data_IF_586802112872
#
_entry.id   IF_586802112872
#
_cell.length_a   1.000
_cell.length_b   1.000
_cell.length_c   1.000
_cell.angle_alpha   90.00
_cell.angle_beta   90.00
_cell.angle_gamma   90.00
#
_symmetry.space_group_name_H-M   'P 1'
#
loop_
_entity.id
_entity.type
_entity.pdbx_description
1 polymer ?
#
# COMPACT_ATOMS: atom_id res chain seq x y z
N UNK A 1 54.56 44.29 44.69
CA UNK A 1 53.06 44.31 43.43
C UNK A 1 53.41 42.95 43.05
N UNK A 2 52.23 42.09 43.47
CA UNK A 2 51.73 41.04 43.05
C UNK A 2 50.97 40.77 42.43
N UNK A 3 50.53 40.63 40.96
CA UNK A 3 49.74 40.81 39.99
C UNK A 3 49.14 39.60 40.19
N UNK A 4 47.93 39.49 40.56
CA UNK A 4 47.11 37.73 40.86
C UNK A 4 46.53 37.79 39.36
N UNK A 5 47.06 37.19 38.88
CA UNK A 5 46.37 36.28 37.35
C UNK A 5 45.06 35.69 37.53
N UNK A 6 43.73 36.04 37.75
CA UNK A 6 42.60 34.99 38.07
C UNK A 6 42.25 34.65 36.35
N UNK A 7 42.95 33.08 36.16
CA UNK A 7 42.36 32.57 35.08
C UNK A 7 40.89 31.65 35.47
N UNK A 8 39.86 32.84 34.79
CA UNK A 8 38.33 32.48 34.60
C UNK A 8 38.60 30.80 33.45
N UNK A 9 38.56 29.70 34.15
CA UNK A 9 38.19 28.90 33.56
C UNK A 9 37.44 28.51 32.98
N UNK A 10 36.70 29.46 31.80
CA UNK A 10 34.97 28.93 31.40
C UNK A 10 34.70 27.44 31.01
N UNK A 11 34.30 27.02 32.05
CA UNK A 11 33.75 25.24 31.94
C UNK A 11 32.50 25.76 30.67
N UNK A 12 32.72 25.63 29.43
CA UNK A 12 31.71 25.11 28.58
C UNK A 12 31.39 23.62 29.07
N UNK A 13 30.50 23.61 29.89
CA UNK A 13 29.48 22.69 29.59
C UNK A 13 28.42 22.49 28.82
N UNK A 14 29.06 22.00 27.52
CA UNK A 14 28.39 21.95 26.38
C UNK A 14 27.05 20.56 26.83
N UNK A 15 26.60 21.10 27.32
CA UNK A 15 25.54 20.02 27.11
C UNK A 15 25.04 19.99 26.42
N UNK A 16 25.97 18.66 25.56
CA UNK A 16 25.16 18.22 24.39
C UNK A 16 23.26 18.13 24.81
N UNK A 17 22.80 18.59 24.08
CA UNK A 17 21.45 17.87 23.59
C UNK A 17 21.60 16.89 22.35
N UNK A 18 21.76 15.36 23.07
CA UNK A 18 21.59 14.57 22.31
C UNK A 18 20.01 15.11 21.93
N UNK A 19 19.55 15.47 20.99
CA UNK A 19 18.32 15.82 20.38
C UNK A 19 18.63 14.32 19.60
N UNK A 20 17.73 12.82 20.32
CA UNK A 20 17.42 12.00 20.25
C UNK A 20 16.39 12.48 18.76
N UNK A 21 17.10 12.73 17.60
CA UNK A 21 16.38 12.88 16.07
C UNK A 21 15.67 10.74 16.67
N UNK A 22 14.61 10.96 16.76
CA UNK A 22 13.57 9.71 16.57
C UNK A 22 13.66 9.42 15.68
N UNK A 23 14.40 8.58 14.33
CA UNK A 23 14.31 8.32 13.20
C UNK A 23 13.22 7.05 13.22
N UNK A 24 12.82 7.25 11.91
CA UNK A 24 12.17 5.89 12.10
C UNK A 24 12.82 4.16 11.59
N UNK A 25 12.88 4.47 13.22
CA UNK A 25 13.40 3.20 13.78
C UNK A 25 12.66 1.62 13.60
N UNK A 26 13.13 1.15 12.75
CA UNK A 26 12.57 -0.25 12.42
C UNK A 26 13.05 -1.53 13.76
N UNK A 27 11.52 -1.18 14.03
CA UNK A 27 11.56 -1.80 15.07
C UNK A 27 10.51 -3.59 15.19
N UNK A 28 11.46 -4.88 16.09
CA UNK A 28 10.97 -6.17 15.95
C UNK A 28 8.99 -5.86 15.83
N UNK A 29 8.28 -7.26 15.55
CA UNK A 29 6.85 -6.92 15.39
C UNK A 29 6.22 -5.74 15.32
N UNK A 30 6.32 -5.42 14.09
CA UNK A 30 5.38 -4.05 13.57
C UNK A 30 5.97 -4.17 12.15
N UNK A 31 4.35 -3.85 11.60
CA UNK A 31 3.86 -3.62 10.53
C UNK A 31 4.27 -2.58 9.72
N UNK A 32 5.41 -3.10 8.59
CA UNK A 32 5.45 -1.71 7.78
C UNK A 32 5.11 -1.65 6.09
N UNK A 33 4.89 -0.47 5.32
CA UNK A 33 4.61 -0.42 4.02
C UNK A 33 5.75 0.22 3.39
N UNK A 34 6.31 -0.93 2.50
CA UNK A 34 7.30 -0.18 1.64
C UNK A 34 7.03 -0.47 0.11
N UNK A 35 6.78 1.38 -0.55
CA UNK A 35 6.09 1.63 -1.84
C UNK A 35 7.34 2.31 -2.61
N UNK A 36 7.22 1.98 -3.96
CA UNK A 36 8.25 2.94 -4.73
C UNK A 36 7.89 2.27 -6.03
N UNK A 37 8.90 3.11 -6.27
CA UNK A 37 8.49 2.75 -8.30
C UNK A 37 10.54 2.87 -9.11
N UNK A 38 10.00 2.21 -9.90
CA UNK A 38 11.25 2.68 -10.63
C UNK A 38 11.14 1.96 -11.99
N UNK A 39 12.54 1.34 -12.43
CA UNK A 39 12.95 0.82 -13.93
C UNK A 39 13.06 -1.14 -13.40
N UNK A 40 12.72 -1.78 -14.60
CA UNK A 40 12.68 -2.74 -14.73
C UNK A 40 13.66 -3.29 -16.22
N UNK A 41 14.75 -3.31 -16.76
CA UNK A 41 15.57 -3.30 -17.82
C UNK A 41 16.43 -4.48 -17.99
N UNK A 42 15.89 -5.07 -19.24
CA UNK A 42 16.85 -5.92 -20.18
C UNK A 42 17.73 -5.56 -21.30
N UNK A 43 18.18 -6.66 -21.78
CA UNK A 43 19.32 -5.71 -23.11
C UNK A 43 18.13 -5.37 -24.04
N UNK A 44 16.56 -5.37 -24.41
CA UNK A 44 16.28 -5.13 -25.44
C UNK A 44 15.03 -4.42 -24.87
N UNK A 45 14.45 -3.99 -23.65
CA UNK A 45 13.71 -3.35 -22.79
C UNK A 45 13.41 -2.39 -21.94
N UNK A 46 12.95 -1.49 -21.54
CA UNK A 46 12.81 -0.79 -20.20
C UNK A 46 11.36 -0.59 -19.60
N UNK A 47 10.94 -1.57 -19.18
CA UNK A 47 9.56 -1.07 -18.06
C UNK A 47 9.52 -0.48 -17.30
N UNK A 48 8.43 0.61 -17.08
CA UNK A 48 8.16 0.56 -15.38
C UNK A 48 8.06 -0.20 -14.35
N UNK A 49 8.37 0.10 -13.51
CA UNK A 49 7.71 -0.84 -12.49
C UNK A 49 7.85 -0.53 -11.12
N UNK A 50 6.25 -1.10 -10.30
CA UNK A 50 5.72 -0.50 -9.47
C UNK A 50 6.09 -1.62 -7.88
N UNK A 51 6.60 -1.12 -7.02
CA UNK A 51 6.61 -2.20 -5.52
C UNK A 51 5.55 -1.34 -4.47
N UNK A 52 4.68 -2.36 -4.31
CA UNK A 52 3.72 -1.77 -2.92
C UNK A 52 3.95 -3.38 -2.00
N UNK A 53 4.16 -3.37 -1.29
CA UNK A 53 4.92 -4.55 -0.03
C UNK A 53 4.23 -4.11 1.68
N UNK A 54 3.21 -4.92 2.22
CA UNK A 54 2.97 -5.28 3.45
C UNK A 54 3.90 -5.81 3.85
N UNK A 55 4.98 -5.29 5.45
CA UNK A 55 5.71 -6.23 5.52
C UNK A 55 5.42 -6.22 7.09
N UNK A 56 5.86 -7.37 7.79
CA UNK A 56 5.78 -7.89 9.38
C UNK A 56 7.09 -7.94 9.98
N UNK A 57 7.50 -7.45 10.62
CA UNK A 57 9.00 -7.43 11.01
C UNK A 57 8.86 -8.71 12.02
N UNK A 58 9.70 -9.39 12.67
CA UNK A 58 9.89 -10.46 13.88
C UNK A 58 11.07 -10.00 14.90
N UNK A 59 10.89 -11.00 15.68
CA UNK A 59 11.80 -10.61 16.81
C UNK A 59 13.45 -10.09 15.91
N UNK A 60 14.02 -9.56 16.79
CA UNK A 60 15.29 -8.91 15.97
C UNK A 60 16.60 -9.79 17.04
N UNK A 61 17.94 -10.25 16.10
CA UNK A 61 18.64 -10.79 16.21
C UNK A 61 19.81 -10.60 16.21
N UNK A 62 20.48 -9.59 17.15
CA UNK A 62 21.69 -8.99 16.99
C UNK A 62 21.15 -7.34 16.18
N UNK A 63 22.37 -7.37 15.24
CA UNK A 63 22.03 -6.28 14.05
C UNK A 63 21.25 -6.38 13.24
N UNK A 64 20.36 -7.30 13.03
CA UNK A 64 18.97 -8.24 11.63
C UNK A 64 17.81 -8.43 12.35
N UNK A 65 16.91 -7.96 12.15
CA UNK A 65 15.26 -7.97 11.71
C UNK A 65 14.97 -9.02 10.94
N UNK A 66 14.73 -10.27 10.65
CA UNK A 66 14.08 -10.49 9.81
C UNK A 66 12.22 -10.31 9.70
N UNK A 67 11.84 -10.03 8.59
CA UNK A 67 10.32 -9.56 7.97
C UNK A 67 9.91 -10.68 7.29
N UNK A 68 8.17 -11.08 6.95
CA UNK A 68 7.58 -11.14 5.71
C UNK A 68 7.03 -10.18 5.23
N UNK A 69 7.34 -10.76 4.25
CA UNK A 69 6.40 -10.04 2.72
C UNK A 69 4.84 -10.30 2.86
N UNK A 70 3.98 -9.98 4.25
CA UNK A 70 2.57 -10.74 4.12
C UNK A 70 1.31 -10.59 2.81
N UNK A 71 1.61 -9.00 2.27
CA UNK A 71 1.11 -9.24 1.10
C UNK A 71 1.31 -8.06 0.33
N UNK A 72 1.22 -7.81 -1.17
CA UNK A 72 1.78 -6.97 -2.37
C UNK A 72 1.70 -7.16 -3.45
N UNK A 73 2.08 -6.50 -4.45
CA UNK A 73 2.60 -6.96 -5.75
C UNK A 73 4.09 -6.10 -6.22
N UNK A 74 4.23 -6.48 -7.26
CA UNK A 74 4.91 -5.91 -8.54
C UNK A 74 4.46 -5.62 -9.93
N UNK A 75 4.94 -4.41 -10.25
CA UNK A 75 4.08 -4.24 -11.84
C UNK A 75 5.66 -4.40 -12.56
N UNK A 76 5.45 -5.00 -13.81
CA UNK A 76 6.23 -4.54 -15.28
C UNK A 76 5.36 -4.01 -16.27
N UNK A 77 5.78 -3.12 -16.44
CA UNK A 77 4.76 -1.99 -16.78
C UNK A 77 2.80 -2.17 -16.27
N UNK A 78 2.09 -3.05 -17.74
CA UNK A 78 0.66 -3.08 -17.00
C UNK A 78 0.95 -4.38 -16.61
N UNK A 79 1.49 -5.51 -16.61
CA UNK A 79 1.44 -6.83 -15.81
C UNK A 79 1.78 -6.68 -14.58
N UNK A 80 1.29 -7.51 -13.35
CA UNK A 80 0.84 -7.28 -12.03
C UNK A 80 1.19 -9.03 -11.51
N UNK A 81 2.52 -8.59 -10.68
CA UNK A 81 3.12 -10.44 -9.68
C UNK A 81 2.35 -9.62 -8.72
N UNK A 82 1.69 -10.71 -7.93
CA UNK A 82 1.16 -10.62 -6.40
C UNK A 82 2.46 -11.54 -5.74
N UNK A 83 2.49 -11.61 -4.64
CA UNK A 83 3.36 -12.05 -3.62
C UNK A 83 2.82 -13.46 -3.41
N UNK A 84 3.81 -14.27 -3.80
CA UNK A 84 3.46 -15.81 -3.11
C UNK A 84 4.07 -15.96 -2.02
N UNK A 85 5.24 -16.23 -2.12
CA UNK A 85 6.62 -16.24 -0.92
C UNK A 85 7.33 -15.47 -1.20
N UNK A 86 7.36 -14.44 -0.49
CA UNK A 86 8.84 -13.39 -0.08
C UNK A 86 8.84 -13.48 1.84
N UNK A 87 10.71 -13.60 1.47
CA UNK A 87 11.10 -13.04 2.95
C UNK A 87 11.93 -12.07 3.08
N UNK A 88 12.34 -11.14 3.82
CA UNK A 88 13.09 -10.32 3.88
C UNK A 88 14.17 -9.98 5.40
N UNK A 89 15.39 -9.41 4.99
CA UNK A 89 15.69 -8.79 6.63
C UNK A 89 16.07 -7.57 6.57
N UNK A 90 16.27 -7.07 7.48
CA UNK A 90 16.47 -5.95 7.45
C UNK A 90 17.98 -5.82 8.58
N UNK A 91 19.08 -4.93 7.65
CA UNK A 91 20.89 -5.37 7.92
C UNK A 91 21.58 -4.71 8.52
N UNK A 92 21.89 -4.75 9.85
CA UNK A 92 22.67 -3.35 10.30
C UNK A 92 21.58 -2.40 10.51
N UNK A 93 20.87 -2.28 11.93
CA UNK A 93 19.39 -1.81 12.07
C UNK A 93 19.01 -1.11 11.19
N UNK A 94 18.51 -1.88 10.00
CA UNK A 94 17.82 -1.01 9.11
C UNK A 94 18.51 -0.19 7.58
N UNK A 95 20.07 -0.12 7.84
CA UNK A 95 21.05 0.36 6.80
C UNK A 95 20.96 -0.19 5.27
N UNK A 96 20.43 -1.86 5.37
CA UNK A 96 20.11 -2.39 4.08
C UNK A 96 19.28 -3.27 4.11
N UNK A 97 18.21 -3.38 3.14
CA UNK A 97 17.13 -4.59 2.88
C UNK A 97 17.71 -5.24 2.14
N UNK A 98 17.10 -6.75 2.22
CA UNK A 98 17.20 -7.77 1.17
C UNK A 98 15.70 -8.61 1.62
N UNK A 99 15.44 -8.59 -0.48
CA UNK A 99 14.75 -9.65 -0.44
C UNK A 99 14.45 -10.13 -0.85
N UNK A 100 14.04 -11.55 -0.83
CA UNK A 100 13.93 -12.99 -1.90
C UNK A 100 12.63 -13.70 -1.82
N UNK A 101 12.73 -14.62 -3.05
CA UNK A 101 11.44 -15.40 -3.16
C UNK A 101 10.64 -15.56 -4.44
N UNK A 102 9.68 -15.79 -4.36
CA UNK A 102 8.60 -15.93 -5.40
C UNK A 102 7.54 -15.17 -5.49
N UNK A 103 6.91 -14.75 -6.77
CA UNK A 103 5.91 -13.89 -7.32
C UNK A 103 5.04 -14.85 -7.96
N UNK A 104 3.93 -14.47 -8.19
CA UNK A 104 3.18 -15.23 -9.31
C UNK A 104 2.68 -14.02 -10.05
N UNK A 105 2.89 -14.20 -11.25
CA UNK A 105 1.79 -13.78 -12.28
C UNK A 105 0.36 -13.91 -12.19
N UNK A 106 -0.42 -12.97 -12.50
CA UNK A 106 -2.12 -13.42 -12.70
C UNK A 106 -2.19 -14.62 -13.63
N UNK A 107 -1.41 -15.29 -14.08
CA UNK A 107 -1.67 -16.18 -14.99
C UNK A 107 -1.06 -17.23 -14.42
N UNK A 108 -0.65 -17.26 -13.37
CA UNK A 108 0.26 -18.47 -12.66
C UNK A 108 1.58 -18.97 -12.56
N UNK A 109 2.54 -17.85 -13.52
CA UNK A 109 3.72 -18.53 -13.69
C UNK A 109 4.92 -17.79 -13.01
N UNK A 110 5.44 -18.66 -12.06
CA UNK A 110 6.48 -18.46 -11.29
C UNK A 110 7.65 -17.62 -11.79
N UNK A 111 7.63 -16.73 -11.06
CA UNK A 111 8.51 -15.88 -11.50
C UNK A 111 9.79 -15.38 -9.69
N UNK A 112 10.51 -15.81 -9.67
CA UNK A 112 12.06 -15.05 -8.50
C UNK A 112 12.22 -13.81 -8.35
N UNK A 113 12.08 -13.72 -7.54
CA UNK A 113 12.90 -12.16 -7.41
C UNK A 113 14.00 -11.82 -6.29
N UNK A 114 15.59 -10.81 -6.46
CA UNK A 114 15.94 -10.74 -5.22
C UNK A 114 16.56 -9.60 -5.03
N UNK A 115 16.42 -8.93 -4.69
CA UNK A 115 16.27 -7.55 -3.75
C UNK A 115 17.20 -6.98 -3.00
N UNK A 116 18.11 -6.23 -2.88
CA UNK A 116 18.60 -5.41 -2.24
C UNK A 116 18.64 -3.93 -1.93
N UNK A 117 18.69 -3.48 -1.15
CA UNK A 117 18.55 -2.24 -0.75
C UNK A 117 19.04 -0.93 0.03
N UNK A 118 19.86 -0.18 -0.34
CA UNK A 118 20.48 0.49 0.66
C UNK A 118 19.86 1.89 1.14
N UNK A 119 19.54 2.07 2.77
CA UNK A 119 19.39 2.83 2.72
C UNK A 119 20.40 4.62 2.33
N UNK A 120 19.16 5.36 1.86
CA UNK A 120 19.56 6.72 1.12
C UNK A 120 19.26 7.71 2.18
N UNK A 121 18.57 7.44 3.06
CA UNK A 121 17.78 9.13 3.71
C UNK A 121 16.72 8.55 4.80
N UNK A 122 16.61 9.04 6.04
CA UNK A 122 15.80 8.93 6.65
C UNK A 122 14.85 9.88 7.49
N UNK A 123 13.75 9.87 7.73
CA UNK A 123 13.24 11.09 8.54
C UNK A 123 12.31 10.23 9.62
N UNK A 124 11.43 11.24 10.49
CA UNK A 124 11.02 10.64 11.56
C UNK A 124 10.26 9.46 11.50
N UNK A 125 9.30 9.69 10.51
CA UNK A 125 7.79 8.72 9.86
C UNK A 125 8.03 7.47 8.93
N UNK A 126 9.42 7.95 8.00
CA UNK A 126 9.60 6.94 6.96
C UNK A 126 11.25 7.07 6.65
N UNK A 127 11.64 6.19 5.96
CA UNK A 127 13.16 6.03 5.65
C UNK A 127 13.04 5.75 3.78
N UNK A 128 14.07 6.00 3.31
CA UNK A 128 13.93 5.86 1.68
C UNK A 128 15.06 5.15 1.42
N UNK A 129 14.88 4.28 0.39
CA UNK A 129 15.72 2.98 0.22
C UNK A 129 15.96 3.37 -1.78
N UNK A 130 17.42 3.29 -1.89
CA UNK A 130 17.51 2.40 -3.32
C UNK A 130 17.94 1.16 -3.15
N UNK A 131 17.00 0.80 -3.86
CA UNK A 131 16.89 -0.79 -4.62
C UNK A 131 17.45 -0.99 -5.65
N UNK A 132 18.06 -2.16 -5.67
CA UNK A 132 18.33 -2.89 -6.68
C UNK A 132 18.88 -4.27 -7.15
N UNK A 133 18.56 -5.17 -7.53
CA UNK A 133 18.25 -6.59 -8.10
C UNK A 133 17.82 -6.94 -9.33
N UNK A 134 16.98 -8.18 -9.06
CA UNK A 134 16.64 -8.70 -10.50
C UNK A 134 15.41 -9.21 -9.96
N UNK A 135 14.30 -9.48 -10.84
CA UNK A 135 13.26 -9.93 -11.15
C UNK A 135 13.47 -11.19 -12.44
N UNK A 136 13.49 -12.49 -12.48
CA UNK A 136 13.73 -13.87 -13.16
C UNK A 136 12.10 -14.20 -13.34
N UNK A 137 11.75 -13.67 -14.59
CA UNK A 137 10.46 -14.73 -15.04
C UNK A 137 10.77 -15.99 -16.47
N UNK A 138 10.53 -16.75 -16.35
CA UNK A 138 10.31 -17.69 -17.80
C UNK A 138 11.27 -17.31 -19.06
N UNK A 139 10.97 -16.08 -18.99
CA UNK A 139 11.37 -15.44 -20.59
C UNK A 139 12.73 -14.19 -20.38
N UNK A 140 12.43 -13.69 -19.56
CA UNK A 140 13.50 -12.84 -19.02
C UNK A 140 14.15 -12.69 -17.63
N UNK A 141 15.27 -12.27 -17.64
CA UNK A 141 15.76 -11.55 -16.39
C UNK A 141 15.83 -10.08 -16.50
N UNK A 142 14.90 -9.21 -15.92
CA UNK A 142 15.15 -8.28 -15.27
C UNK A 142 15.70 -7.54 -14.56
N UNK A 143 17.05 -6.92 -14.44
CA UNK A 143 17.61 -5.70 -13.81
C UNK A 143 16.82 -4.31 -12.94
N UNK A 144 16.35 -4.46 -12.37
CA UNK A 144 15.39 -3.32 -11.67
C UNK A 144 17.03 -2.48 -10.81
N UNK A 145 15.80 -1.01 -10.78
CA UNK A 145 16.65 0.34 -10.13
C UNK A 145 15.02 0.66 -9.38
N UNK A 146 15.13 0.80 -8.30
CA UNK A 146 13.92 1.51 -7.88
C UNK A 146 14.39 2.75 -6.60
N UNK A 147 13.36 3.69 -6.53
CA UNK A 147 13.39 4.15 -5.61
C UNK A 147 11.93 3.73 -4.46
N UNK A 148 12.87 3.98 -3.25
CA UNK A 148 11.71 3.30 -2.11
C UNK A 148 11.22 4.12 -0.84
N UNK A 149 10.48 4.13 -0.51
CA UNK A 149 9.56 4.17 0.72
C UNK A 149 9.23 4.01 2.08
N UNK A 150 9.91 2.92 2.73
CA UNK A 150 9.70 2.72 4.05
C UNK A 150 8.99 3.19 4.95
N UNK A 151 7.69 3.41 5.53
CA UNK A 151 6.70 3.80 6.52
C UNK A 151 6.72 2.92 7.37
N UNK A 152 6.16 3.14 8.63
CA UNK A 152 5.70 2.71 9.77
C UNK A 152 4.02 2.61 9.64
N UNK A 153 3.26 1.06 9.22
CA UNK A 153 2.02 1.03 9.18
C UNK A 153 1.31 1.41 10.67
N UNK A 154 0.47 2.18 10.26
CA UNK A 154 0.10 2.95 11.77
C UNK A 154 -1.58 2.82 11.61
N UNK A 155 -2.33 2.57 12.66
CA UNK A 155 -3.87 2.43 12.45
C UNK A 155 -4.35 3.54 12.12
N UNK A 156 -5.45 3.30 10.93
CA UNK A 156 -6.34 4.29 10.93
C UNK A 156 -7.56 4.82 12.06
N UNK A 157 -7.42 5.94 12.22
CA UNK A 157 -8.44 5.96 13.27
C UNK A 157 -9.13 7.13 13.03
N UNK A 158 -10.49 6.93 13.09
CA UNK A 158 -11.82 7.76 12.54
C UNK A 158 -12.27 8.62 13.78
N UNK A 159 -11.91 9.80 14.40
CA UNK A 159 -12.69 10.48 15.17
C UNK A 159 -14.26 10.34 15.62
N UNK A 160 -14.60 9.17 16.68
CA UNK A 160 -15.92 9.10 16.50
C UNK A 160 -15.84 9.36 18.30
N UNK A 161 -16.59 10.79 18.28
CA UNK A 161 -17.24 11.47 19.77
C UNK A 161 -17.53 10.64 20.55
N UNK A 162 -17.31 9.54 21.01
CA UNK A 162 -18.11 8.37 21.33
C UNK A 162 -17.04 7.25 21.66
N UNK A 163 -16.56 7.00 23.33
CA UNK A 163 -15.80 5.96 23.71
C UNK A 163 -16.50 4.27 23.06
N UNK A 164 -15.15 3.72 22.47
CA UNK A 164 -15.68 2.21 22.44
C UNK A 164 -16.29 1.70 21.09
N UNK A 165 -16.03 2.36 19.59
CA UNK A 165 -16.93 1.82 18.69
C UNK A 165 -15.57 1.10 17.47
N UNK A 166 -15.61 0.40 17.84
CA UNK A 166 -14.12 0.06 16.33
C UNK A 166 -14.83 -0.36 15.09
N UNK A 167 -16.07 0.77 14.98
CA UNK A 167 -16.80 0.87 13.79
C UNK A 167 -16.06 1.91 12.69
N UNK A 168 -15.59 1.69 11.76
CA UNK A 168 -15.06 2.82 10.97
C UNK A 168 -16.87 2.93 10.28
N UNK A 169 -17.11 4.46 9.56
CA UNK A 169 -17.70 4.73 8.41
C UNK A 169 -16.94 5.11 7.06
N UNK A 170 -17.15 4.51 6.30
CA UNK A 170 -16.46 5.43 4.98
C UNK A 170 -17.63 5.58 3.97
N UNK A 171 -17.27 6.68 3.61
CA UNK A 171 -18.39 7.54 2.46
C UNK A 171 -17.79 7.61 1.10
N UNK A 172 -18.67 6.73 0.65
CA UNK A 172 -18.65 7.19 -1.02
C UNK A 172 -18.98 8.25 -1.53
N UNK A 173 -18.24 9.19 -2.02
CA UNK A 173 -18.96 10.24 -1.76
C UNK A 173 -19.90 11.00 -3.18
N UNK A 174 -20.39 12.06 -2.63
CA UNK A 174 -21.37 12.32 -3.87
C UNK A 174 -21.36 12.96 -5.20
N UNK A 175 -21.45 12.43 -5.96
CA UNK A 175 -20.20 12.61 -7.57
C UNK A 175 -19.36 11.81 -8.05
N UNK A 176 -19.13 11.01 -6.98
CA UNK A 176 -18.11 9.56 -7.57
C UNK A 176 -17.39 8.99 -8.83
N UNK A 177 -18.92 8.89 -9.52
CA UNK A 177 -19.75 8.03 -10.45
C UNK A 177 -19.21 9.10 -11.80
N UNK A 178 -19.60 10.45 -11.52
CA UNK A 178 -19.38 11.37 -12.78
C UNK A 178 -18.05 12.01 -12.78
N UNK A 179 -17.55 12.05 -11.90
CA UNK A 179 -16.16 12.44 -11.64
C UNK A 179 -15.09 11.74 -12.98
N UNK A 180 -14.83 10.52 -13.19
CA UNK A 180 -14.17 9.69 -13.63
C UNK A 180 -14.56 9.72 -15.26
N UNK A 181 -15.51 10.47 -15.29
CA UNK A 181 -15.83 10.53 -16.76
C UNK A 181 -15.55 12.25 -17.46
N UNK A 182 -15.45 12.72 -16.93
CA UNK A 182 -15.29 13.85 -16.89
C UNK A 182 -13.89 14.47 -17.26
N UNK A 183 -12.59 13.70 -16.31
CA UNK A 183 -11.65 13.43 -15.94
C UNK A 183 -10.72 13.18 -17.39
N UNK A 184 -11.46 12.46 -18.40
CA UNK A 184 -11.01 11.55 -19.62
C UNK A 184 -9.49 12.05 -20.25
N UNK A 185 -8.60 12.27 -19.03
CA UNK A 185 -6.87 11.94 -19.97
C UNK A 185 -6.27 11.87 -19.00
N UNK A 186 -5.85 10.62 -19.18
CA UNK A 186 -5.41 9.20 -18.55
C UNK A 186 -3.67 10.45 -18.87
N UNK A 187 -2.91 10.68 -17.49
CA UNK A 187 -1.91 11.70 -17.05
C UNK A 187 -1.38 12.76 -16.70
N UNK A 188 -2.46 13.39 -17.00
CA UNK A 188 -2.29 14.37 -16.16
C UNK A 188 -2.57 14.42 -15.01
N UNK A 189 -1.71 14.27 -14.39
CA UNK A 189 -1.14 14.55 -12.81
C UNK A 189 -1.61 15.78 -12.40
N UNK A 190 -3.02 16.14 -12.10
CA UNK A 190 -2.80 17.84 -11.66
C UNK A 190 -2.70 17.99 -10.56
N UNK A 191 -1.44 18.27 -10.31
CA UNK A 191 -0.71 18.44 -8.80
C UNK A 191 -1.71 20.13 -7.89
N UNK A 192 -2.99 19.27 -8.58
CA UNK A 192 -3.78 20.36 -7.43
C UNK A 192 -4.00 19.14 -5.84
N UNK A 193 -4.06 19.54 -4.86
CA UNK A 193 -4.26 19.47 -3.82
C UNK A 193 -5.55 19.31 -2.97
N UNK A 194 -6.68 19.54 -4.04
CA UNK A 194 -8.01 19.08 -4.43
C UNK A 194 -7.86 17.50 -4.98
N UNK A 195 -7.48 16.36 -4.36
CA UNK A 195 -7.69 15.28 -5.08
C UNK A 195 -9.08 15.08 -4.56
N UNK A 196 -9.51 14.92 -6.04
CA UNK A 196 -11.13 14.35 -6.31
C UNK A 196 -11.32 12.83 -5.39
N UNK A 197 -11.74 13.23 -4.23
CA UNK A 197 -11.86 11.92 -3.63
C UNK A 197 -12.92 11.01 -3.67
N UNK A 198 -13.06 10.00 -4.00
CA UNK A 198 -14.07 9.29 -4.50
C UNK A 198 -14.93 8.63 -2.88
N UNK A 199 -13.99 8.54 -2.05
CA UNK A 199 -14.43 7.52 -0.63
C UNK A 199 -13.86 8.86 0.44
N UNK A 200 -14.13 9.16 1.41
CA UNK A 200 -13.86 9.77 2.39
C UNK A 200 -12.58 9.56 3.07
N UNK A 201 -12.01 8.22 2.94
CA UNK A 201 -10.83 7.99 2.67
C UNK A 201 -10.29 6.68 1.61
N UNK A 202 -9.29 6.78 0.70
CA UNK A 202 -8.79 5.74 -0.06
C UNK A 202 -7.79 5.09 0.24
N UNK A 203 -7.12 5.11 1.67
CA UNK A 203 -6.39 3.87 2.28
C UNK A 203 -7.05 4.23 3.72
N UNK A 204 -6.62 2.64 3.97
CA UNK A 204 -7.21 2.28 5.38
C UNK A 204 -5.59 1.28 6.11
N UNK A 205 -5.80 1.18 7.07
CA UNK A 205 -4.60 0.30 7.88
C UNK A 205 -5.55 -0.17 9.11
N UNK A 206 -5.97 -1.95 9.36
CA UNK A 206 -6.66 -1.88 10.42
C UNK A 206 -6.61 -3.24 10.85
N UNK A 207 -6.86 -3.81 11.94
CA UNK A 207 -6.41 -4.71 12.31
C UNK A 207 -7.29 -5.86 12.45
N UNK A 208 -7.00 -7.10 11.84
CA UNK A 208 -8.32 -8.46 11.52
C UNK A 208 -8.92 -8.38 12.67
N UNK A 209 -10.23 -8.52 12.19
CA UNK A 209 -11.62 -8.54 12.28
C UNK A 209 -12.15 -7.07 12.75
N UNK A 210 -11.86 -5.82 11.97
CA UNK A 210 -12.02 -4.10 11.76
C UNK A 210 -13.33 -4.89 11.29
N UNK A 211 -14.67 -4.40 11.04
CA UNK A 211 -15.78 -3.92 10.85
C UNK A 211 -15.61 -2.49 10.11
N UNK A 212 -16.29 -2.38 8.97
CA UNK A 212 -16.13 -0.88 8.25
C UNK A 212 -17.91 -0.95 7.89
N UNK A 213 -18.18 0.27 8.01
CA UNK A 213 -19.41 0.65 7.36
C UNK A 213 -19.49 0.87 6.18
N UNK A 214 -19.37 1.06 4.82
CA UNK A 214 -19.75 1.78 3.63
C UNK A 214 -21.16 2.51 3.09
N UNK A 215 -20.84 3.94 3.41
CA UNK A 215 -22.52 4.38 3.46
C UNK A 215 -22.33 5.06 1.73
N UNK A 216 -23.39 5.06 0.94
CA UNK A 216 -23.11 5.33 0.09
C UNK A 216 -23.89 6.77 -0.22
N UNK A 217 -23.35 8.04 -0.77
CA UNK A 217 -23.93 9.37 -0.68
C UNK A 217 -24.17 9.79 -1.73
N UNK A 218 -23.79 9.15 -2.97
CA UNK A 218 -23.77 9.31 -4.52
C UNK A 218 -24.99 9.24 -4.89
N UNK A 219 -25.98 9.77 -5.97
CA UNK A 219 -26.82 9.56 -6.09
C UNK A 219 -26.92 8.34 -7.54
N UNK A 220 -25.83 7.02 -7.36
CA UNK A 220 -25.97 5.95 -8.26
C UNK A 220 -25.64 5.09 -7.16
N UNK A 221 -26.25 3.62 -7.53
CA UNK A 221 -25.36 2.35 -6.65
C UNK A 221 -24.61 2.00 -7.07
N UNK A 222 -23.63 1.70 -6.26
CA UNK A 222 -22.08 1.50 -5.87
C UNK A 222 -21.96 -0.19 -5.81
N UNK A 223 -20.60 -0.46 -6.17
CA UNK A 223 -20.28 -2.16 -5.87
C UNK A 223 -19.09 -1.88 -5.36
N UNK A 224 -18.83 -2.19 -4.30
CA UNK A 224 -17.20 -2.77 -4.08
C UNK A 224 -16.78 -4.66 -3.99
N UNK A 225 -15.51 -4.44 -4.98
CA UNK A 225 -14.90 -5.96 -4.77
C UNK A 225 -13.64 -6.07 -4.48
N UNK A 226 -13.00 -6.90 -3.99
CA UNK A 226 -11.92 -6.82 -3.56
C UNK A 226 -10.99 -8.01 -4.76
N UNK A 227 -10.18 -7.67 -4.91
CA UNK A 227 -8.91 -8.28 -5.64
C UNK A 227 -7.61 -7.84 -5.93
N UNK A 228 -6.82 -8.52 -7.47
CA UNK A 228 -6.06 -8.11 -7.68
C UNK A 228 -5.28 -7.46 -9.02
N UNK A 229 -4.70 -6.65 -9.46
CA UNK A 229 -4.23 -6.64 -10.80
C UNK A 229 -4.75 -4.86 -11.18
N UNK A 230 -4.75 -4.61 -12.30
CA UNK A 230 -4.22 -2.90 -12.61
C UNK A 230 -5.43 -1.81 -12.09
N UNK A 231 -5.21 -1.02 -11.55
CA UNK A 231 -6.17 -0.65 -10.92
C UNK A 231 -6.41 1.14 -12.07
N UNK A 232 -5.98 1.25 -13.06
CA UNK A 232 -5.87 2.05 -14.08
C UNK A 232 -6.96 1.94 -15.35
N UNK A 233 -8.33 1.19 -14.74
CA UNK A 233 -9.14 0.50 -15.36
C UNK A 233 -9.90 1.40 -16.30
N UNK A 234 -9.85 2.37 -17.20
CA UNK A 234 -11.23 2.79 -17.87
C UNK A 234 -11.39 1.94 -18.57
N UNK A 235 -11.43 0.96 -19.05
CA UNK A 235 -11.90 -0.21 -19.95
C UNK A 235 -11.70 -1.87 -19.73
N UNK A 236 -11.04 -1.85 -18.41
CA UNK A 236 -10.44 -3.16 -18.11
C UNK A 236 -10.91 -4.55 -17.82
N UNK A 237 -11.11 -5.22 -18.55
CA UNK A 237 -11.54 -6.33 -18.23
C UNK A 237 -11.37 -7.56 -16.74
N UNK A 238 -12.62 -7.38 -16.11
CA UNK A 238 -12.12 -8.63 -14.98
C UNK A 238 -12.91 -9.68 -15.00
N UNK A 239 -11.81 -10.27 -14.50
CA UNK A 239 -11.76 -12.18 -14.50
C UNK A 239 -12.11 -12.44 -13.14
N UNK A 240 -13.07 -13.28 -12.72
CA UNK A 240 -13.57 -14.59 -11.57
C UNK A 240 -13.55 -15.52 -11.66
N UNK A 241 -13.07 -16.01 -11.14
CA UNK A 241 -13.32 -17.35 -10.76
C UNK A 241 -14.89 -18.44 -10.44
N UNK A 242 -15.77 -17.52 -9.90
CA UNK A 242 -17.40 -17.43 -9.27
C UNK A 242 -18.24 -17.34 -10.86
N UNK A 243 -18.61 -18.33 -11.48
CA UNK A 243 -19.52 -17.88 -12.37
C UNK A 243 -21.22 -17.82 -12.42
N UNK A 244 -21.71 -17.89 -10.84
CA UNK A 244 -22.43 -17.55 -10.72
C UNK A 244 -23.11 -16.29 -10.14
N UNK A 245 -21.89 -15.45 -9.78
CA UNK A 245 -22.74 -14.10 -9.02
C UNK A 245 -22.07 -12.86 -9.62
N UNK A 246 -21.80 -13.08 -10.90
CA UNK A 246 -21.08 -12.04 -11.60
C UNK A 246 -22.46 -11.10 -12.23
N UNK A 247 -22.90 -9.98 -11.78
CA UNK A 247 -23.93 -9.15 -12.33
C UNK A 247 -23.55 -9.01 -13.63
N UNK A 248 -25.00 -8.84 -14.25
CA UNK A 248 -25.03 -8.57 -15.65
C UNK A 248 -24.63 -7.18 -15.74
N UNK A 249 -24.18 -6.70 -17.07
CA UNK A 249 -23.06 -5.50 -17.04
C UNK A 249 -21.19 -5.95 -17.71
N UNK A 250 -20.81 -6.95 -16.59
CA UNK A 250 -19.74 -7.29 -16.74
C UNK A 250 -18.79 -7.83 -18.09
N UNK A 251 -18.01 -7.16 -18.34
CA UNK A 251 -17.00 -7.55 -19.26
C UNK A 251 -16.48 -8.93 -18.69
N UNK A 252 -16.94 -10.13 -18.46
CA UNK A 252 -16.45 -10.92 -17.88
C UNK A 252 -15.72 -12.26 -18.64
N UNK A 253 -14.40 -12.49 -17.83
CA UNK A 253 -14.23 -13.79 -18.61
C UNK A 253 -14.03 -14.71 -17.58
N UNK A 254 -14.26 -16.13 -17.85
CA UNK A 254 -13.57 -16.85 -16.40
C UNK A 254 -11.94 -17.59 -16.76
N UNK A 255 -11.66 -17.23 -15.44
CA UNK A 255 -10.25 -17.43 -14.89
C UNK A 255 -9.96 -18.83 -15.86
N UNK A 256 -8.33 -18.90 -16.47
CA UNK A 256 -8.25 -19.80 -16.85
C UNK A 256 -8.51 -20.18 -18.27
N UNK A 257 -9.00 -19.17 -18.93
CA UNK A 257 -9.10 -19.28 -20.42
C UNK A 257 -7.63 -19.03 -20.56
N UNK A 258 -7.23 -19.40 -21.63
CA UNK A 258 -5.75 -19.49 -22.75
C UNK A 258 -5.88 -18.10 -23.51
N UNK A 259 -5.04 -17.57 -22.48
CA UNK A 259 -4.29 -16.38 -23.98
C UNK A 259 -5.03 -15.15 -23.67
N UNK A 260 -5.71 -15.11 -22.83
CA UNK A 260 -6.81 -13.81 -22.35
C UNK A 260 -6.24 -13.05 -21.06
N UNK A 261 -5.66 -11.71 -21.17
CA UNK A 261 -4.83 -11.04 -20.31
C UNK A 261 -5.81 -10.26 -19.26
N UNK A 262 -6.38 -10.67 -18.03
CA UNK A 262 -7.42 -10.16 -17.02
C UNK A 262 -6.54 -8.70 -16.31
N UNK A 263 -7.62 -7.85 -16.74
CA UNK A 263 -6.47 -6.24 -16.03
C UNK A 263 -6.61 -6.42 -14.48
N UNK A 264 -8.05 -7.44 -13.87
CA UNK A 264 -8.54 -7.38 -12.40
C UNK A 264 -9.25 -9.03 -12.52
N UNK A 265 -8.31 -9.22 -11.53
CA UNK A 265 -9.00 -10.48 -11.09
C UNK A 265 -9.78 -10.33 -9.70
N UNK A 266 -10.83 -10.97 -9.49
CA UNK A 266 -11.57 -11.09 -8.40
C UNK A 266 -10.79 -12.27 -7.74
N UNK A 267 -10.56 -12.05 -6.01
CA UNK A 267 -10.18 -12.99 -4.75
C UNK A 267 -10.85 -13.75 -3.87
N UNK A 268 -12.42 -13.24 -4.31
CA UNK A 268 -13.04 -14.29 -3.46
C UNK A 268 -13.21 -13.50 -2.49
N UNK A 269 -12.77 -12.74 -1.88
CA UNK A 269 -12.69 -12.40 -0.80
C UNK A 269 -13.92 -11.58 0.04
N UNK A 270 -14.43 -10.50 -0.56
CA UNK A 270 -15.49 -9.33 -0.13
C UNK A 270 -15.74 -8.89 -2.16
N UNK A 271 -17.20 -9.12 -2.16
CA UNK A 271 -17.90 -8.87 -2.96
C UNK A 271 -19.07 -8.04 -2.41
N UNK A 272 -19.41 -6.38 -2.33
CA UNK A 272 -20.89 -6.44 -1.74
C UNK A 272 -22.36 -5.97 -2.66
N UNK A 273 -21.70 -7.09 -3.59
CA UNK A 273 -23.09 -6.54 -4.07
C UNK A 273 -23.71 -5.12 -3.96
N UNK A 274 -24.67 -4.91 -4.47
CA UNK A 274 -25.14 -3.36 -4.96
C UNK A 274 -25.32 -2.36 -3.83
N UNK A 275 -25.23 -1.47 -2.89
CA UNK A 275 -25.36 -0.83 -2.42
C UNK A 275 -26.17 0.48 -2.98
N UNK A 276 -27.03 0.67 -2.84
CA UNK A 276 -28.35 1.76 -3.19
C UNK A 276 -27.65 3.13 -2.87
N UNK A 277 -28.05 4.05 -3.68
CA UNK A 277 -28.15 5.78 -3.28
C UNK A 277 -28.29 5.80 -2.16
N UNK A 278 -28.18 6.25 -1.01
CA UNK A 278 -28.42 6.33 0.46
C UNK A 278 -28.26 5.32 1.51
N UNK A 279 -28.02 3.95 0.57
CA UNK A 279 -28.17 3.06 1.75
C UNK A 279 -26.55 2.73 2.23
N UNK A 280 -26.45 1.87 2.99
CA UNK A 280 -25.34 1.45 3.27
C UNK A 280 -25.04 -0.23 4.22
N UNK A 281 -23.68 -0.38 3.57
CA UNK A 281 -23.27 -1.61 4.04
C UNK A 281 -22.19 -1.95 5.07
N UNK A 282 -22.20 -3.16 5.83
CA UNK A 282 -20.69 -3.64 7.00
C UNK A 282 -20.18 -4.39 6.61
N UNK A 283 -18.80 -4.75 6.29
CA UNK A 283 -18.35 -5.38 5.92
C UNK A 283 -16.98 -5.79 7.21
N UNK A 284 -17.21 -7.27 7.23
CA UNK A 284 -15.75 -7.45 8.51
C UNK A 284 -14.40 -7.80 7.51
N UNK A 285 -13.16 -7.46 7.78
CA UNK A 285 -12.16 -7.50 7.30
C UNK A 285 -11.56 -8.98 8.63
N UNK A 286 -11.81 -10.35 7.86
CA UNK A 286 -11.27 -10.94 8.94
C UNK A 286 -9.57 -11.68 8.55
N UNK A 287 -9.03 -11.78 7.43
CA UNK A 287 -8.43 -12.39 6.42
C UNK A 287 -6.99 -11.17 7.16
N UNK A 288 -5.88 -11.66 7.12
CA UNK A 288 -4.68 -10.94 7.25
C UNK A 288 -4.16 -10.56 4.94
N UNK A 289 -4.04 -9.33 5.08
CA UNK A 289 -3.36 -8.95 3.72
C UNK A 289 -4.02 -7.58 3.06
N UNK A 290 -3.20 -7.53 2.14
CA UNK A 290 -3.67 -6.22 1.30
C UNK A 290 -4.99 -6.58 0.93
N UNK A 291 -5.89 -5.71 0.74
CA UNK A 291 -6.99 -5.56 0.24
C UNK A 291 -7.00 -4.13 -0.77
N UNK A 292 -7.17 -4.70 -2.11
CA UNK A 292 -7.58 -3.59 -2.96
C UNK A 292 -9.02 -3.72 -3.50
N UNK A 293 -9.77 -2.75 -3.06
CA UNK A 293 -11.53 -2.67 -3.39
C UNK A 293 -11.60 -1.54 -3.93
N UNK A 294 -12.38 -2.30 -5.07
CA UNK A 294 -12.56 -1.31 -6.25
C UNK A 294 -14.35 -1.45 -7.01
N UNK A 295 -14.35 -0.08 -7.21
CA UNK A 295 -16.00 -0.02 -7.84
C UNK A 295 -15.46 -0.78 -9.69
N UNK A 296 -16.43 -1.90 -10.17
CA UNK A 296 -16.36 -2.12 -11.79
C UNK A 296 -16.75 -1.74 -12.12
N UNK A 297 -17.98 -1.01 -11.83
CA UNK A 297 -19.15 0.04 -13.32
C UNK A 297 -18.04 1.31 -12.99
N UNK A 298 -17.39 1.87 -11.54
CA UNK A 298 -16.38 2.81 -11.84
C UNK A 298 -15.17 2.57 -11.60
N UNK A 299 -13.98 1.77 -12.30
CA UNK A 299 -13.06 1.32 -12.25
C UNK A 299 -12.22 2.61 -11.33
N UNK A 300 -12.07 3.42 -11.64
CA UNK A 300 -10.99 5.24 -10.72
C UNK A 300 -11.66 4.96 -9.71
N UNK A 301 -12.53 4.51 -8.77
CA UNK A 301 -12.44 4.11 -7.93
C UNK A 301 -12.75 2.97 -6.86
N UNK A 302 -11.45 3.39 -5.92
CA UNK A 302 -10.39 2.63 -4.84
C UNK A 302 -9.77 2.80 -3.63
N UNK A 303 -10.24 1.99 -2.92
CA UNK A 303 -9.64 1.62 -1.65
C UNK A 303 -8.41 0.92 -1.27
N UNK A 304 -7.26 1.10 -0.95
CA UNK A 304 -6.40 0.18 -0.58
C UNK A 304 -6.30 0.03 0.80
N UNK A 305 -6.87 -1.31 1.35
CA UNK A 305 -6.84 -1.60 2.99
C UNK A 305 -5.93 -2.72 2.80
N UNK A 306 -5.11 -2.50 4.35
CA UNK A 306 -3.55 -2.96 4.94
C UNK A 306 -4.42 -3.54 6.18
N UNK A 307 -4.68 -4.95 6.20
CA UNK A 307 -5.26 -6.09 7.53
C UNK A 307 -4.18 -6.50 7.90
N UNK A 308 -3.48 -5.97 9.04
CA UNK A 308 -2.69 -6.50 9.40
C UNK A 308 -2.31 -6.99 11.20
N UNK A 309 -2.00 -7.54 11.87
CA UNK A 309 -1.75 -7.47 13.28
C UNK A 309 -0.35 -6.64 13.46
N UNK A 310 -0.03 -6.46 14.45
CA UNK A 310 1.01 -5.50 15.12
C UNK A 310 1.05 -3.89 14.13
N UNK A 311 0.11 -3.46 13.77
CA UNK A 311 0.05 -2.06 13.47
C UNK A 311 0.67 -1.11 14.48
N UNK A 312 1.23 0.19 14.42
CA UNK A 312 1.41 0.98 15.62
C UNK A 312 0.31 1.81 16.18
N UNK A 313 0.12 1.79 17.32
CA UNK A 313 -0.60 2.28 18.09
C UNK A 313 -0.87 4.01 17.85
N UNK A 314 0.35 4.45 17.20
CA UNK A 314 0.51 5.59 16.98
C UNK A 314 -0.95 6.03 15.89
N UNK A 315 -1.71 6.83 16.00
CA UNK A 315 -2.94 7.58 15.73
C UNK A 315 -2.73 7.92 14.43
N UNK A 316 -3.09 8.06 12.99
CA UNK A 316 -2.57 8.82 11.65
C UNK A 316 -4.17 8.77 11.11
N UNK A 317 -4.22 10.11 11.81
CA UNK A 317 -5.72 10.19 10.87
C UNK A 317 -5.18 10.47 9.59
N UNK A 318 -6.52 9.33 8.72
CA UNK A 318 -6.62 9.67 7.47
C UNK A 318 -6.43 10.57 6.68
N UNK A 319 -5.66 10.88 5.57
CA UNK A 319 -5.26 12.24 4.83
C UNK A 319 -6.44 13.01 4.26
N UNK A 320 -7.89 12.92 5.13
CA UNK A 320 -8.68 13.50 4.40
C UNK A 320 -9.73 14.49 5.42
N UNK A 321 -9.37 14.95 7.03
CA UNK A 321 -9.61 15.71 7.31
C UNK A 321 -8.74 17.00 7.46
N UNK A 322 -8.26 17.80 6.41
CA UNK A 322 -8.22 19.40 6.29
C UNK A 322 -9.91 19.57 6.87
N UNK A 323 -9.93 19.57 8.32
CA UNK A 323 -11.02 20.60 8.65
C UNK A 323 -10.75 21.98 8.36
N UNK A 324 -10.92 22.67 7.32
CA UNK A 324 -11.36 24.31 7.07
C UNK A 324 -12.04 24.69 8.13
N UNK A 325 -10.95 26.02 8.96
CA UNK A 325 -11.60 26.39 9.84
C UNK A 325 -11.70 27.89 8.83
#
# INVERSE_FOLDING_TARGET
MKVTIFLLSLLFVSSGYFINESFAEISENQAFLLEGSGFAVTEESIKISEIDFGLSSQQQRGSTIDFLIEDGFITLDNEEFIVSELEGKFLREGRYIRINGNIESLNGFDTTISFFGRLVEESKDAAVYGFTGKITTTDDIYKIIFTTKLSTLSKTIISSDSEKSTDFTIHIQKGSSLQGAENGIPGQQNSDPLRLRYFSMDRISIDPGTTITFVNDDDTSHRLVSGTGNSNLLNGKICSELPDNIPEGFNYIPAGSEGRDCDFIFDGRINTGEIASGDSLTITFDDRGFYRLLDPDYPWMRIDGYVFSNLNDNLVFGEGQNLGN
#
